data_IF_046947515270
#
_entry.id   IF_046947515270
#
_cell.length_a   1.000
_cell.length_b   1.000
_cell.length_c   1.000
_cell.angle_alpha   90.00
_cell.angle_beta   90.00
_cell.angle_gamma   90.00
#
_symmetry.space_group_name_H-M   'P 1'
#
loop_
_entity.id
_entity.type
_entity.pdbx_description
1 polymer ?
#
# COMPACT_ATOMS: atom_id res chain seq x y z
N UNK A 1 15.74 5.50 -0.72
CA UNK A 1 15.84 6.63 -2.05
C UNK A 1 14.85 6.18 -3.01
N UNK A 2 13.84 6.55 -3.72
CA UNK A 2 13.50 6.70 -4.66
C UNK A 2 13.84 7.21 -6.00
N UNK A 3 14.74 7.59 -6.27
CA UNK A 3 14.93 8.42 -7.41
C UNK A 3 15.60 7.85 -8.34
N UNK A 4 16.51 6.68 -8.03
CA UNK A 4 16.77 5.41 -8.72
C UNK A 4 16.78 3.86 -8.60
N UNK A 5 16.40 3.84 -6.98
CA UNK A 5 15.86 2.56 -7.46
C UNK A 5 14.54 1.98 -7.43
N UNK A 6 14.89 0.53 -8.10
CA UNK A 6 13.11 -0.06 -8.38
C UNK A 6 13.20 -0.54 -6.79
N UNK A 7 11.86 -0.94 -7.25
CA UNK A 7 11.58 -1.67 -5.59
C UNK A 7 10.50 -2.06 -5.77
N UNK A 8 10.18 -3.32 -4.96
CA UNK A 8 8.81 -4.31 -5.55
C UNK A 8 7.50 -4.33 -4.08
N UNK A 9 6.18 -4.84 -4.46
CA UNK A 9 5.60 -4.20 -3.14
C UNK A 9 4.63 -5.43 -3.31
N UNK A 10 4.23 -6.29 -2.66
CA UNK A 10 3.09 -7.17 -2.24
C UNK A 10 1.74 -6.47 -1.94
N UNK A 11 0.48 -6.74 -2.76
CA UNK A 11 -0.55 -6.20 -2.42
C UNK A 11 -1.02 -6.70 -1.64
N UNK A 12 -1.44 -5.83 -0.20
CA UNK A 12 -1.88 -6.31 0.93
C UNK A 12 -3.17 -6.06 0.76
N UNK A 13 -3.86 -4.40 0.40
CA UNK A 13 -5.61 -4.84 0.83
C UNK A 13 -5.51 -4.02 -1.15
N UNK A 14 -6.86 -3.96 -1.36
CA UNK A 14 -7.42 -3.36 -2.53
C UNK A 14 -8.69 -3.06 -2.16
N UNK A 15 -9.73 -1.71 -2.27
CA UNK A 15 -10.58 -1.02 -1.57
C UNK A 15 -10.85 0.47 -1.64
N UNK A 16 -12.65 0.07 -1.95
CA UNK A 16 -12.92 1.06 -2.48
C UNK A 16 -13.77 2.23 -1.08
N UNK A 17 -13.54 3.52 -1.38
CA UNK A 17 -13.93 3.96 -0.48
C UNK A 17 -14.55 5.47 -0.77
N UNK A 18 -14.89 6.24 -0.20
CA UNK A 18 -15.49 7.54 -0.13
C UNK A 18 -14.47 8.31 0.26
N UNK A 19 -14.35 9.82 0.07
CA UNK A 19 -13.41 11.15 0.63
C UNK A 19 -14.75 12.02 0.89
N UNK A 20 -13.98 12.93 2.04
CA UNK A 20 -14.80 14.58 2.36
C UNK A 20 -16.07 14.01 2.58
N UNK A 21 -16.59 13.44 3.47
CA UNK A 21 -17.65 13.09 3.71
C UNK A 21 -17.48 12.45 5.35
N UNK A 22 -18.88 13.02 6.50
CA UNK A 22 -18.43 12.47 7.96
C UNK A 22 -19.25 10.86 7.78
N UNK A 23 -19.69 10.50 6.63
CA UNK A 23 -20.04 9.10 6.55
C UNK A 23 -19.13 7.76 7.07
N UNK A 24 -19.30 7.28 7.98
CA UNK A 24 -18.65 5.91 8.73
C UNK A 24 -18.14 5.19 7.44
N UNK A 25 -18.76 5.19 6.33
CA UNK A 25 -17.77 4.33 5.11
C UNK A 25 -16.61 5.36 5.00
N UNK A 26 -16.63 6.27 5.28
CA UNK A 26 -15.05 7.22 5.06
C UNK A 26 -14.08 7.03 5.97
N UNK A 27 -12.49 6.18 5.20
CA UNK A 27 -11.73 5.93 5.49
C UNK A 27 -10.70 6.92 5.57
N UNK A 28 -10.09 7.47 6.44
CA UNK A 28 -9.23 8.59 6.29
C UNK A 28 -7.65 8.06 5.61
N UNK A 29 -7.85 7.27 4.79
CA UNK A 29 -6.63 6.16 4.70
C UNK A 29 -5.10 7.26 4.64
N UNK A 30 -5.45 8.07 3.84
CA UNK A 30 -4.63 9.42 3.83
C UNK A 30 -3.61 10.61 4.97
N UNK A 31 -4.58 10.10 6.27
CA UNK A 31 -4.14 10.81 6.94
C UNK A 31 -3.16 9.61 7.91
N UNK A 32 -2.84 8.25 7.16
CA UNK A 32 -1.85 7.33 7.69
C UNK A 32 -0.48 7.32 7.17
N UNK A 33 0.02 8.76 7.61
CA UNK A 33 1.28 9.03 6.61
C UNK A 33 2.59 8.29 7.64
N UNK A 34 2.14 8.47 9.28
CA UNK A 34 3.56 7.83 9.88
C UNK A 34 2.77 7.15 11.02
N UNK A 35 2.93 6.06 11.70
CA UNK A 35 2.02 5.28 12.38
C UNK A 35 3.20 5.71 13.67
N UNK A 36 2.25 6.15 15.23
CA UNK A 36 3.45 6.70 16.02
C UNK A 36 3.56 5.49 16.71
N UNK A 37 2.86 4.18 17.08
CA UNK A 37 3.09 2.88 17.51
C UNK A 37 2.31 2.01 16.90
N UNK A 38 3.36 0.71 17.53
CA UNK A 38 2.33 -0.79 17.28
C UNK A 38 1.20 -1.10 16.54
N UNK A 39 0.36 -0.45 17.62
CA UNK A 39 -0.93 -0.42 17.50
C UNK A 39 -1.60 0.06 16.86
N UNK A 40 -1.40 1.41 16.94
CA UNK A 40 -1.84 2.48 15.54
C UNK A 40 -1.38 1.31 14.63
N UNK A 41 -0.60 1.22 14.23
CA UNK A 41 -0.23 0.41 12.59
C UNK A 41 -0.77 -0.82 11.98
N UNK A 42 -1.24 -1.81 13.42
CA UNK A 42 -1.65 -3.19 13.12
C UNK A 42 -3.24 -2.41 13.38
N UNK A 43 -3.86 -1.50 13.95
CA UNK A 43 -5.35 -1.40 13.52
C UNK A 43 -5.59 -0.34 12.27
N UNK A 44 -4.80 -0.20 11.89
CA UNK A 44 -4.62 0.53 10.31
C UNK A 44 -4.35 -0.66 9.21
N UNK A 45 -3.83 -1.74 9.53
CA UNK A 45 -3.60 -2.79 8.59
C UNK A 45 -4.70 -3.79 8.81
N UNK A 46 -5.38 -3.81 9.40
CA UNK A 46 -6.53 -4.68 9.93
C UNK A 46 -7.73 -3.66 9.56
N UNK A 47 -7.59 -2.49 9.80
CA UNK A 47 -8.78 -1.72 8.40
C UNK A 47 -8.86 -1.83 7.15
N UNK A 48 -8.08 -1.76 6.48
CA UNK A 48 -7.43 -1.97 5.43
C UNK A 48 -8.00 -3.77 4.98
N UNK A 49 -7.43 -4.47 5.64
CA UNK A 49 -7.97 -6.02 5.30
C UNK A 49 -9.26 -6.16 5.41
N UNK A 50 -9.89 -5.65 6.55
CA UNK A 50 -11.67 -5.17 6.78
C UNK A 50 -12.20 -5.10 5.42
N UNK A 51 -11.63 -4.00 5.25
CA UNK A 51 -12.46 -3.13 4.00
C UNK A 51 -12.07 -4.33 2.31
N UNK A 52 -11.28 -4.51 2.57
CA UNK A 52 -10.26 -5.58 1.34
C UNK A 52 -11.37 -6.01 0.22
N UNK A 53 -11.49 -6.23 -1.04
CA UNK A 53 -12.40 -6.68 -1.91
C UNK A 53 -11.51 -8.38 -2.12
N UNK A 54 -10.51 -8.30 -1.85
CA UNK A 54 -9.55 -9.49 -2.17
C UNK A 54 -8.87 -9.83 -1.17
N UNK A 55 -8.83 -11.24 -0.01
CA UNK A 55 -7.63 -11.79 0.15
C UNK A 55 -6.42 -12.29 -0.40
N UNK A 56 -5.77 -11.09 -0.01
CA UNK A 56 -4.05 -11.46 -0.92
C UNK A 56 -3.07 -12.43 0.01
N UNK A 57 -3.66 -12.81 1.30
CA UNK A 57 -2.67 -13.30 2.20
C UNK A 57 -1.30 -12.52 2.95
N UNK A 58 -1.77 -11.45 1.91
CA UNK A 58 -0.28 -10.99 2.57
C UNK A 58 -0.64 -9.52 4.26
N UNK A 59 0.28 -9.90 4.86
CA UNK A 59 0.47 -9.19 5.95
C UNK A 59 1.28 -7.90 6.12
N UNK A 60 1.37 -7.23 6.90
CA UNK A 60 2.44 -6.23 7.04
C UNK A 60 2.91 -6.00 8.70
N UNK A 61 3.84 -5.65 9.51
CA UNK A 61 3.91 -5.60 10.66
C UNK A 61 4.60 -4.14 10.94
N UNK A 62 4.86 -3.60 12.19
CA UNK A 62 5.07 -2.42 12.53
C UNK A 62 6.52 -2.29 11.90
N UNK A 63 6.99 -1.48 11.40
CA UNK A 63 8.28 -1.12 10.76
C UNK A 63 8.70 -1.70 9.12
N UNK A 64 7.44 -2.28 8.77
CA UNK A 64 7.56 -2.49 7.14
C UNK A 64 6.50 -0.92 6.77
N UNK A 65 7.86 -0.97 5.17
CA UNK A 65 7.34 0.23 4.43
C UNK A 65 5.84 -0.39 3.61
N UNK A 66 4.63 0.88 3.43
CA UNK A 66 4.10 0.82 3.04
C UNK A 66 4.18 1.35 1.69
N UNK A 67 3.34 0.93 0.73
CA UNK A 67 2.75 2.46 -0.23
C UNK A 67 1.41 2.34 -0.62
N UNK A 68 0.62 3.28 -0.71
CA UNK A 68 -0.61 3.78 -1.09
C UNK A 68 -0.50 4.53 -2.57
N UNK A 69 -1.42 3.93 -3.06
CA UNK A 69 -2.07 3.77 -4.59
C UNK A 69 -3.37 4.32 -4.15
N UNK A 70 -3.81 6.07 -4.66
CA UNK A 70 -5.14 6.19 -4.81
C UNK A 70 -5.71 6.85 -6.10
N UNK A 71 -6.95 6.45 -6.84
CA UNK A 71 -7.47 6.60 -8.04
C UNK A 71 -8.64 7.03 -7.73
N UNK A 72 -9.51 8.17 -8.54
CA UNK A 72 -10.71 8.65 -8.28
C UNK A 72 -11.67 6.78 -8.96
N UNK A 73 -12.55 6.72 -8.06
CA UNK A 73 -13.72 5.43 -8.35
C UNK A 73 -14.87 6.56 -8.99
N UNK A 74 -15.31 6.08 -10.00
CA UNK A 74 -17.10 6.98 -10.95
C UNK A 74 -17.84 6.83 -10.61
N UNK A 75 -17.68 5.61 -9.72
CA UNK A 75 -19.53 4.74 -9.45
C UNK A 75 -20.06 5.60 -8.28
N UNK A 76 -19.23 6.28 -7.35
CA UNK A 76 -19.66 7.32 -6.27
C UNK A 76 -19.21 8.82 -6.06
N UNK A 77 -19.95 9.56 -6.15
CA UNK A 77 -19.37 11.35 -5.53
C UNK A 77 -18.27 11.16 -4.91
N UNK A 78 -17.11 11.42 -4.96
CA UNK A 78 -15.97 11.72 -3.76
C UNK A 78 -15.54 10.07 -3.81
N UNK A 79 -15.92 8.94 -4.99
CA UNK A 79 -15.86 7.67 -5.36
C UNK A 79 -13.85 7.78 -5.02
N UNK A 80 -12.79 6.55 -4.56
CA UNK A 80 -11.77 6.36 -4.45
C UNK A 80 -11.59 5.04 -4.33
N UNK A 81 -10.61 4.75 -5.32
CA UNK A 81 -10.02 3.05 -5.25
C UNK A 81 -8.67 3.24 -4.37
N UNK A 82 -8.25 2.05 -3.41
CA UNK A 82 -7.45 2.43 -2.72
C UNK A 82 -6.22 1.22 -2.99
N UNK A 83 -5.61 0.99 -3.47
CA UNK A 83 -4.57 -0.19 -3.28
C UNK A 83 -3.20 0.45 -1.89
N UNK A 84 -3.36 -0.85 -1.32
CA UNK A 84 -2.10 -0.39 -0.28
C UNK A 84 -1.42 -2.01 -0.53
N UNK A 85 0.22 -1.39 -0.02
CA UNK A 85 1.22 -2.72 -0.75
C UNK A 85 1.74 -2.28 0.53
N UNK A 86 2.60 -3.46 0.58
CA UNK A 86 4.96 -3.80 1.09
C UNK A 86 5.17 -3.64 0.69
N UNK A 87 6.17 -2.90 0.72
CA UNK A 87 7.74 -3.01 0.53
C UNK A 87 8.18 -4.38 0.03
N UNK A 88 8.93 -5.16 -0.49
CA UNK A 88 9.72 -6.29 0.00
C UNK A 88 11.36 -6.32 0.21
N UNK A 89 11.33 -6.86 1.24
CA UNK A 89 12.42 -6.31 1.73
C UNK A 89 13.79 -7.75 1.42
N UNK A 90 14.70 -8.08 1.22
CA UNK A 90 15.48 -9.08 0.93
C UNK A 90 15.73 -9.91 2.03
N UNK A 91 15.39 -9.74 2.87
CA UNK A 91 15.58 -10.65 4.25
C UNK A 91 14.56 -11.82 4.42
N UNK A 92 13.06 -11.53 3.59
CA UNK A 92 11.96 -12.19 3.67
C UNK A 92 11.63 -13.05 2.49
N UNK A 93 11.92 -13.95 1.74
CA UNK A 93 11.43 -15.27 1.37
C UNK A 93 12.38 -15.45 -0.27
N UNK A 94 12.69 -16.44 -0.07
CA UNK A 94 13.56 -16.52 -1.92
C UNK A 94 12.73 -16.33 -2.92
N UNK A 95 12.95 -15.54 -3.67
CA UNK A 95 12.83 -15.57 -5.28
C UNK A 95 13.19 -14.25 -5.80
N UNK A 96 14.36 -13.38 -5.75
CA UNK A 96 15.06 -12.55 -5.87
C UNK A 96 15.35 -12.99 -8.05
N UNK A 97 14.61 -12.05 -8.52
CA UNK A 97 14.92 -12.22 -10.29
C UNK A 97 16.11 -12.00 -10.31
N UNK A 98 17.30 -12.51 -11.09
CA UNK A 98 17.99 -11.95 -11.52
C UNK A 98 18.04 -10.69 -12.32
N UNK A 99 19.14 -9.99 -11.57
CA UNK A 99 19.11 -8.37 -12.22
C UNK A 99 20.06 -8.52 -13.46
N UNK A 100 19.50 -8.80 -14.53
CA UNK A 100 20.32 -8.92 -16.29
C UNK A 100 19.87 -7.32 -16.96
N UNK A 101 20.11 -6.70 -16.69
CA UNK A 101 19.65 -5.70 -17.33
C UNK A 101 20.29 -3.95 -17.60
N UNK A 102 21.75 -3.99 -17.34
CA UNK A 102 22.43 -2.87 -17.44
C UNK A 102 21.97 -2.54 -19.28
N UNK A 103 21.97 -1.41 -19.32
CA UNK A 103 21.70 -0.67 -20.61
C UNK A 103 21.92 1.35 -20.12
N UNK A 104 23.53 1.14 -20.51
CA UNK A 104 23.92 2.62 -20.32
C UNK A 104 23.33 3.20 -21.48
N UNK A 105 22.88 4.42 -20.77
CA UNK A 105 22.89 5.64 -21.90
C UNK A 105 23.86 6.67 -22.36
N UNK A 106 24.05 6.29 -23.17
CA UNK A 106 25.43 7.85 -23.95
C UNK A 106 24.90 8.53 -23.87
N UNK A 107 26.25 9.45 -23.31
CA UNK A 107 26.17 11.21 -23.57
C UNK A 107 25.18 11.90 -24.52
#
# INVERSE_FOLDING_TARGET
NTLTEKNEYEILAVFKTVVYTDSPEAFKYYRFTDAQSPEEFDAYIEKCKGLSLYDTGVSAEYGDKLITLSTCEYSRTNGRIVVVAKKVTESSGANAPANDGAAEIPS
#
